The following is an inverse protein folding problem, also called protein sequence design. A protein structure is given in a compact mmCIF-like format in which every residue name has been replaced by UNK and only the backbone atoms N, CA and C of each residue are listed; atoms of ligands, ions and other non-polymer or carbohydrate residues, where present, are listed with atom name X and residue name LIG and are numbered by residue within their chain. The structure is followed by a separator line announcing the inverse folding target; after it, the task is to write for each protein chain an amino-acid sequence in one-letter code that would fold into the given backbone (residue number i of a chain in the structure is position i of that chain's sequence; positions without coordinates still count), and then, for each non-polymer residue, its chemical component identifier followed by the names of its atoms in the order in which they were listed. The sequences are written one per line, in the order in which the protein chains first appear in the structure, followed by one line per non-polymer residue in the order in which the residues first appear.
data_IF_482172422483
#
_entry.id   IF_482172422483
#
_cell.length_a   1.000
_cell.length_b   1.000
_cell.length_c   1.000
_cell.angle_alpha   90.00
_cell.angle_beta   90.00
_cell.angle_gamma   90.00
#
_symmetry.space_group_name_H-M   'P 1'
#
loop_
_entity.id
_entity.type
_entity.pdbx_description
1 polymer ?
#
# COMPACT_ATOMS: atom_id res chain seq x y z
N UNK A 1 19.55 19.73 26.18
CA UNK A 1 18.47 19.42 25.75
C UNK A 1 18.01 19.18 24.14
N UNK A 2 18.50 18.66 23.14
CA UNK A 2 18.18 18.58 21.59
C UNK A 2 16.87 17.78 21.86
N UNK A 3 15.45 18.34 22.12
CA UNK A 3 14.53 17.37 21.70
C UNK A 3 14.88 17.52 20.38
N UNK A 4 15.41 15.86 20.13
CA UNK A 4 15.26 14.98 18.91
C UNK A 4 14.18 14.89 18.18
N UNK A 5 14.12 15.73 17.37
CA UNK A 5 12.21 15.44 16.28
C UNK A 5 12.41 14.16 15.83
N UNK A 6 11.35 13.68 16.21
CA UNK A 6 11.62 12.19 16.25
C UNK A 6 10.95 11.60 15.07
N UNK A 7 12.15 12.09 13.47
CA UNK A 7 11.35 12.15 12.15
C UNK A 7 11.38 10.51 12.17
N UNK A 8 12.01 9.69 12.76
CA UNK A 8 11.35 8.37 12.43
C UNK A 8 10.09 7.75 12.68
N UNK A 9 9.59 8.40 14.12
CA UNK A 9 8.70 8.26 14.59
C UNK A 9 7.13 8.61 13.63
N UNK A 10 7.45 10.04 13.46
CA UNK A 10 6.62 10.56 12.05
C UNK A 10 6.41 10.07 10.87
N UNK A 11 7.39 9.26 10.41
CA UNK A 11 7.32 8.12 9.06
C UNK A 11 6.78 6.94 9.03
N UNK A 12 6.81 5.97 10.50
CA UNK A 12 6.27 4.87 10.98
C UNK A 12 4.86 5.19 10.94
N UNK A 13 4.38 6.25 11.51
CA UNK A 13 3.02 7.12 11.99
C UNK A 13 2.36 7.18 10.47
N UNK A 14 3.35 7.75 9.03
CA UNK A 14 2.61 8.04 7.85
C UNK A 14 2.58 6.79 7.13
N UNK A 15 3.64 6.00 7.59
CA UNK A 15 3.58 4.32 6.79
C UNK A 15 2.48 3.41 7.42
N UNK A 16 2.07 3.33 8.68
CA UNK A 16 0.88 2.94 9.06
C UNK A 16 -0.91 3.83 8.58
N UNK A 17 -1.05 4.70 8.65
CA UNK A 17 -1.83 5.21 8.31
C UNK A 17 -1.95 5.19 6.51
N UNK A 18 -1.07 5.15 5.89
CA UNK A 18 -0.97 4.79 4.00
C UNK A 18 -1.34 3.29 3.92
N UNK A 19 -0.49 2.51 4.49
CA UNK A 19 -1.30 0.80 4.82
C UNK A 19 -2.79 0.66 5.14
N UNK A 20 -3.01 1.43 6.21
CA UNK A 20 -4.28 1.50 6.60
C UNK A 20 -5.50 1.91 5.94
N UNK A 21 -4.95 3.10 4.97
CA UNK A 21 -5.99 3.23 3.60
C UNK A 21 -5.90 2.17 2.57
N UNK A 22 -4.80 1.66 2.26
CA UNK A 22 -4.70 0.96 0.97
C UNK A 22 -5.41 -0.37 0.94
N UNK A 23 -5.26 -1.31 2.65
CA UNK A 23 -6.13 -2.56 2.67
C UNK A 23 -7.54 -1.61 2.04
N UNK A 24 -8.48 -1.60 2.95
CA UNK A 24 -9.53 -0.95 1.99
C UNK A 24 -10.05 -1.43 0.61
N UNK A 25 -8.75 -0.30 -0.08
CA UNK A 25 -8.82 -0.60 -1.55
C UNK A 25 -8.48 -1.74 -2.20
N UNK A 26 -7.38 -2.61 -1.44
CA UNK A 26 -7.39 -4.22 -2.04
C UNK A 26 -8.75 -4.71 -2.14
N UNK A 27 -9.53 -4.61 -0.52
CA UNK A 27 -10.84 -5.54 -0.74
C UNK A 27 -11.29 -4.96 -1.00
N UNK A 28 -11.75 -4.38 -1.90
CA UNK A 28 -12.90 -3.16 -3.06
C UNK A 28 -12.25 -3.90 -4.65
N UNK A 29 -11.60 -3.73 -5.00
CA UNK A 29 -10.90 -4.99 -5.80
C UNK A 29 -11.10 -6.15 -5.53
N UNK A 30 -11.22 -7.12 -4.75
CA UNK A 30 -11.50 -8.27 -4.67
C UNK A 30 -13.61 -8.42 -4.85
N UNK A 31 -13.51 -7.71 -4.06
CA UNK A 31 -14.84 -7.21 -4.33
C UNK A 31 -15.69 -7.36 -5.33
N UNK A 32 -15.02 -6.36 -6.32
CA UNK A 32 -15.31 -6.11 -7.42
C UNK A 32 -14.76 -7.28 -8.54
N UNK A 33 -13.43 -8.43 -8.66
CA UNK A 33 -13.50 -9.51 -9.30
C UNK A 33 -14.75 -10.67 -8.96
N UNK A 34 -14.83 -10.79 -7.40
CA UNK A 34 -15.87 -11.47 -7.05
C UNK A 34 -17.36 -11.59 -7.52
N UNK A 35 -17.74 -10.24 -7.84
CA UNK A 35 -18.90 -9.69 -8.17
C UNK A 35 -19.56 -9.91 -9.91
N UNK A 36 -18.94 -10.97 -10.44
CA UNK A 36 -19.08 -11.58 -11.41
C UNK A 36 -20.18 -11.40 -11.92
N UNK A 37 -19.57 -10.14 -12.78
CA UNK A 37 -21.25 -10.06 -13.82
C UNK A 37 -20.83 -10.30 -15.09
N UNK A 38 -21.19 -11.83 -15.61
CA UNK A 38 -20.91 -12.49 -17.05
C UNK A 38 -21.56 -11.89 -17.72
N UNK A 39 -20.87 -12.30 -19.32
CA UNK A 39 -22.14 -12.22 -20.59
C UNK A 39 -22.85 -12.77 -20.35
N UNK A 40 -23.25 -13.84 -19.64
CA UNK A 40 -24.49 -14.67 -19.41
C UNK A 40 -25.39 -13.59 -18.90
N UNK A 41 -25.25 -12.98 -18.04
CA UNK A 41 -26.01 -11.99 -17.21
C UNK A 41 -27.03 -10.57 -17.91
N UNK A 42 -26.29 -10.47 -19.24
CA UNK A 42 -26.65 -9.64 -19.85
C UNK A 42 -27.70 -9.88 -21.23
N UNK A 43 -27.99 -11.04 -21.03
CA UNK A 43 -28.82 -12.05 -22.09
C UNK A 43 -28.28 -12.20 -23.35
N UNK A 44 -28.77 -13.15 -23.97
CA UNK A 44 -27.86 -13.98 -25.80
C UNK A 44 -28.23 -12.42 -26.97
N UNK A 45 -28.80 -11.36 -26.43
CA UNK A 45 -28.87 -10.52 -27.47
C UNK A 45 -27.96 -9.00 -26.81
N UNK A 46 -27.33 -9.12 -25.69
CA UNK A 46 -26.43 -8.19 -25.28
C UNK A 46 -24.73 -9.19 -25.13
N UNK A 47 -24.67 -10.02 -25.45
CA UNK A 47 -23.40 -10.88 -25.02
C UNK A 47 -22.25 -9.86 -25.08
N UNK A 48 -22.19 -9.62 -26.84
CA UNK A 48 -20.72 -9.04 -26.88
C UNK A 48 -20.91 -7.71 -26.11
N UNK A 49 -21.58 -6.81 -25.46
CA UNK A 49 -21.79 -5.63 -24.64
C UNK A 49 -21.27 -5.90 -23.17
N UNK A 50 -22.16 -7.46 -22.67
CA UNK A 50 -21.58 -7.88 -21.49
C UNK A 50 -19.72 -8.48 -21.51
N UNK A 51 -19.28 -9.18 -22.50
CA UNK A 51 -18.15 -9.17 -22.85
C UNK A 51 -16.83 -8.39 -22.70
N UNK A 52 -17.44 -7.07 -23.33
CA UNK A 52 -16.77 -5.73 -23.22
C UNK A 52 -16.93 -5.10 -21.90
N UNK A 53 -17.91 -4.95 -21.51
CA UNK A 53 -17.90 -4.48 -19.83
C UNK A 53 -17.03 -5.67 -19.13
N UNK A 54 -16.89 -7.25 -19.25
CA UNK A 54 -16.28 -8.08 -17.98
C UNK A 54 -15.11 -7.71 -18.46
N UNK A 55 -15.12 -7.62 -20.00
CA UNK A 55 -13.42 -6.89 -19.88
C UNK A 55 -12.83 -5.92 -19.67
N UNK A 56 -13.41 -4.26 -19.48
CA UNK A 56 -13.28 -3.16 -19.09
C UNK A 56 -13.06 -3.16 -17.48
N UNK A 57 -14.01 -4.10 -16.89
CA UNK A 57 -13.78 -4.12 -15.43
C UNK A 57 -12.75 -4.74 -14.81
N UNK A 58 -12.18 -5.94 -15.41
CA UNK A 58 -11.31 -7.11 -14.93
C UNK A 58 -10.31 -6.59 -15.56
N UNK A 59 -10.06 -5.95 -16.73
CA UNK A 59 -8.91 -5.67 -17.49
C UNK A 59 -8.54 -4.56 -17.44
N UNK A 60 -8.64 -3.49 -16.81
CA UNK A 60 -8.44 -1.92 -16.75
C UNK A 60 -9.36 -1.78 -15.34
N UNK A 61 -9.89 -2.12 -14.90
CA UNK A 61 -10.41 -0.93 -13.37
C UNK A 61 -10.06 -1.75 -12.40
N UNK A 62 -10.10 -3.57 -11.98
CA UNK A 62 -9.80 -3.97 -11.24
C UNK A 62 -8.08 -4.13 -11.38
N UNK A 63 -7.41 -3.96 -12.09
CA UNK A 63 -5.83 -4.42 -12.35
C UNK A 63 -5.17 -3.22 -12.07
N UNK A 64 -5.97 -2.11 -12.36
CA UNK A 64 -5.40 -0.58 -11.99
C UNK A 64 -5.60 -0.42 -10.65
N UNK A 65 -6.51 -0.79 -9.89
CA UNK A 65 -6.74 -0.67 -8.65
C UNK A 65 -5.64 -1.28 -7.70
N UNK A 66 -5.80 -2.61 -7.89
CA UNK A 66 -4.77 -3.73 -7.43
C UNK A 66 -3.30 -2.97 -7.88
N UNK A 67 -3.22 -2.15 -9.02
CA UNK A 67 -2.03 -2.05 -8.71
C UNK A 67 -1.43 -0.35 -8.47
N UNK A 68 -2.36 0.19 -8.09
CA UNK A 68 -2.56 1.35 -7.18
C UNK A 68 -2.00 0.99 -5.72
N UNK A 69 -3.09 0.45 -5.12
CA UNK A 69 -2.95 -0.76 -4.01
C UNK A 69 -1.64 -1.28 -3.72
N UNK A 70 -0.75 -1.85 -4.88
CA UNK A 70 0.29 -2.88 -4.70
C UNK A 70 1.60 -1.63 -4.35
N UNK A 71 1.46 -0.58 -5.06
CA UNK A 71 2.61 0.96 -5.28
C UNK A 71 2.45 1.44 -3.97
N UNK A 72 1.38 1.74 -3.42
CA UNK A 72 1.15 2.30 -2.27
C UNK A 72 1.62 1.55 -0.65
N UNK A 73 1.31 0.16 -1.05
CA UNK A 73 1.83 -0.76 -0.02
C UNK A 73 3.49 -0.59 -0.41
N UNK A 74 4.02 -0.72 -1.26
CA UNK A 74 5.91 -0.78 -1.56
C UNK A 74 5.82 0.67 -1.19
N UNK A 75 5.62 1.53 -1.40
CA UNK A 75 5.98 2.95 -0.46
C UNK A 75 6.17 3.30 0.74
N UNK A 76 4.73 2.14 1.37
CA UNK A 76 4.57 2.43 2.78
C UNK A 76 5.63 1.34 3.61
N UNK A 77 6.14 0.25 2.58
CA UNK A 77 7.10 -0.80 3.39
C UNK A 77 8.68 0.14 2.93
N UNK A 78 8.85 1.01 2.15
CA UNK A 78 9.49 1.77 1.89
C UNK A 78 10.33 2.72 3.09
N UNK A 79 9.09 3.36 3.67
CA UNK A 79 9.27 4.79 4.82
C UNK A 79 8.91 3.72 6.07
N UNK A 80 8.67 2.23 6.18
CA UNK A 80 9.18 1.46 7.33
C UNK A 80 10.77 1.40 7.73
N UNK A 81 11.35 0.45 6.52
CA UNK A 81 12.60 0.62 6.37
C UNK A 81 13.60 1.45 6.70
N UNK A 82 12.96 2.71 6.21
CA UNK A 82 13.93 4.17 6.26
C UNK A 82 14.04 4.48 7.71
N UNK A 83 12.96 4.03 8.30
CA UNK A 83 12.69 4.48 9.67
C UNK A 83 13.67 3.37 10.07
N UNK A 84 13.57 2.45 9.83
CA UNK A 84 14.62 0.94 11.03
C UNK A 84 16.33 1.54 10.81
N UNK A 85 16.20 1.77 10.04
CA UNK A 85 17.55 2.71 9.30
C UNK A 85 17.62 3.83 9.97
N UNK A 86 17.03 4.53 10.14
CA UNK A 86 17.48 5.44 10.90
C UNK A 86 17.68 5.17 12.60
N UNK A 87 16.90 4.52 13.01
CA UNK A 87 16.94 3.91 14.14
C UNK A 87 17.92 3.04 14.55
N UNK A 88 18.76 2.44 13.90
CA UNK A 88 20.03 1.52 13.73
C UNK A 88 21.20 2.74 13.65
N UNK A 89 21.07 3.68 13.00
CA UNK A 89 21.81 4.72 12.72
C UNK A 89 22.33 5.19 14.46
N UNK A 90 21.08 5.86 14.68
CA UNK A 90 21.15 6.73 16.10
C UNK A 90 21.73 6.03 17.04
N UNK A 91 20.93 4.42 17.09
CA UNK A 91 21.66 3.54 18.08
C UNK A 91 23.33 3.31 17.96
N UNK A 92 23.57 3.23 16.91
CA UNK A 92 25.10 2.94 16.36
C UNK A 92 25.97 4.24 17.46
N UNK A 93 25.48 5.19 16.83
CA UNK A 93 26.14 6.51 17.15
C UNK A 93 26.22 6.90 18.63
N UNK A 94 24.68 6.34 19.02
CA UNK A 94 24.90 6.79 20.61
C UNK A 94 25.55 5.71 21.79
N UNK A 95 26.01 4.96 21.27
CA UNK A 95 26.51 3.88 21.64
C UNK A 95 28.14 3.80 21.51
N UNK A 96 28.46 4.30 20.19
CA UNK A 96 29.94 4.93 19.81
C UNK A 96 30.31 6.45 20.90
N UNK A 97 29.32 7.30 20.85
CA UNK A 97 29.41 8.27 22.16
C UNK A 97 29.71 8.14 23.34
N UNK A 98 28.65 7.38 23.93
CA UNK A 98 28.87 6.94 25.43
C UNK A 98 29.84 6.16 25.59
N UNK A 99 30.72 5.25 24.64
CA UNK A 99 31.66 4.49 25.22
C UNK A 99 33.30 4.99 24.81
N UNK A 100 32.85 6.54 24.22
CA UNK A 100 34.07 7.42 24.22
C UNK A 100 34.54 8.04 25.31
N UNK A 101 33.12 8.45 25.98
CA UNK A 101 33.23 9.39 27.10
C UNK A 101 33.59 8.27 28.67
N UNK A 102 33.56 7.20 28.55
CA UNK A 102 33.85 6.45 29.59
C UNK A 102 35.40 5.82 29.49
#
# INVERSE_FOLDING_TARGET
MVDGYSTGGELAGIAGRVKGQVEPIGAQADRLDDGQVGPADFGRAFADRGSAYAEALRGHLVAGVRGYATATSTYADRLTDTHRDYAAAEQDNSSTVRNAWQ
#
